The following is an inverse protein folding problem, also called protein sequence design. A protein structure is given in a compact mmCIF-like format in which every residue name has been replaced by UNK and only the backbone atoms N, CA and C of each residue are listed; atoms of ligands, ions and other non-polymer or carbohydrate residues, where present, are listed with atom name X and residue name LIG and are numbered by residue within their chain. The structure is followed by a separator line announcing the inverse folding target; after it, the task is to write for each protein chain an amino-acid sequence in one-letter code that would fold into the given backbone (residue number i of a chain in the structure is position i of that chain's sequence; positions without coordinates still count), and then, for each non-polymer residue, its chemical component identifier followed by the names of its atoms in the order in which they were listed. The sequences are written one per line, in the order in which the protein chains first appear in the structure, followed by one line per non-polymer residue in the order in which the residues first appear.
data_IF_483480090628
#
_entry.id   IF_483480090628
#
_cell.length_a   1.000
_cell.length_b   1.000
_cell.length_c   1.000
_cell.angle_alpha   90.00
_cell.angle_beta   90.00
_cell.angle_gamma   90.00
#
_symmetry.space_group_name_H-M   'P 1'
#
loop_
_entity.id
_entity.type
_entity.pdbx_description
1 polymer ?
#
# COMPACT_ATOMS: atom_id res chain seq x y z
N UNK A 1 -2.87 -4.37 19.04
CA UNK A 1 -3.49 -3.76 18.02
C UNK A 1 -2.74 -4.75 16.85
N UNK A 2 -3.66 -5.00 15.45
CA UNK A 2 -3.09 -5.53 14.83
C UNK A 2 -2.78 -4.43 13.36
N UNK A 3 -1.75 -4.36 12.64
CA UNK A 3 -1.16 -4.05 11.60
C UNK A 3 -0.70 -5.00 10.14
N UNK A 4 -1.58 -4.68 9.35
CA UNK A 4 -1.65 -5.61 8.18
C UNK A 4 -0.90 -4.33 7.26
N UNK A 5 0.57 -4.95 6.29
CA UNK A 5 1.21 -4.34 5.13
C UNK A 5 0.77 -5.06 3.90
N UNK A 6 0.30 -4.03 3.21
CA UNK A 6 -0.31 -4.77 2.21
C UNK A 6 0.47 -3.94 0.77
N UNK A 7 1.45 -4.99 0.08
CA UNK A 7 1.96 -4.23 -1.06
C UNK A 7 1.92 -5.37 -2.23
N UNK A 8 2.12 -4.94 -3.44
CA UNK A 8 1.60 -5.99 -4.80
C UNK A 8 3.40 -7.09 -4.61
N UNK A 9 4.16 -7.01 -4.55
CA UNK A 9 5.33 -8.20 -4.05
C UNK A 9 5.82 -8.11 -3.11
N UNK A 10 6.18 -9.33 -2.49
CA UNK A 10 7.63 -9.47 -1.17
C UNK A 10 8.94 -8.80 -1.43
N UNK A 11 9.33 -8.71 -2.53
CA UNK A 11 10.71 -8.16 -2.80
C UNK A 11 10.59 -6.17 -1.81
N UNK A 12 9.09 -5.79 -2.08
CA UNK A 12 8.71 -4.40 -1.88
C UNK A 12 8.94 -4.39 -0.17
N UNK A 13 8.34 -5.20 0.75
CA UNK A 13 8.25 -5.59 1.65
C UNK A 13 9.78 -5.49 2.00
N UNK A 14 10.52 -6.96 1.48
CA UNK A 14 11.64 -7.59 2.30
C UNK A 14 13.04 -6.06 2.36
N UNK A 15 12.38 -5.54 1.21
CA UNK A 15 13.50 -4.29 0.81
C UNK A 15 13.25 -2.96 1.79
N UNK A 16 12.31 -2.59 1.83
CA UNK A 16 11.56 -1.34 2.59
C UNK A 16 11.15 -1.22 3.74
N UNK A 17 10.33 -2.37 4.14
CA UNK A 17 9.13 -2.17 4.90
C UNK A 17 9.50 -2.89 5.65
N UNK A 18 10.25 -4.15 6.24
CA UNK A 18 10.66 -4.87 6.55
C UNK A 18 11.36 -3.98 8.15
N UNK A 19 11.78 -3.13 8.23
CA UNK A 19 12.63 -2.69 9.36
C UNK A 19 11.81 -1.93 10.03
N UNK A 20 10.95 -1.38 8.96
CA UNK A 20 9.41 -0.58 10.17
C UNK A 20 8.33 -1.86 10.53
N UNK A 21 8.89 -2.99 10.15
CA UNK A 21 7.29 -3.97 10.43
C UNK A 21 8.15 -4.41 11.87
N UNK A 22 9.51 -4.72 11.77
CA UNK A 22 9.98 -5.28 13.12
C UNK A 22 10.17 -3.95 14.22
N UNK A 23 9.97 -2.83 13.46
CA UNK A 23 10.34 -2.17 15.06
C UNK A 23 8.98 -1.73 15.30
N UNK A 24 7.53 -1.95 15.00
CA UNK A 24 6.35 -1.70 15.15
C UNK A 24 5.84 -2.98 16.10
N UNK A 25 6.46 -4.34 15.43
CA UNK A 25 6.99 -5.62 16.20
C UNK A 25 7.12 -5.42 17.76
N UNK A 26 8.18 -4.73 17.69
CA UNK A 26 9.33 -4.50 19.30
C UNK A 26 8.06 -3.68 19.77
N UNK A 27 7.33 -2.47 19.56
CA UNK A 27 6.17 -1.96 20.02
C UNK A 27 4.81 -2.56 20.34
N UNK A 28 5.13 -4.09 20.31
CA UNK A 28 3.72 -4.52 21.12
C UNK A 28 2.90 -4.43 19.46
N UNK A 29 2.93 -3.91 18.29
CA UNK A 29 1.81 -4.76 17.31
C UNK A 29 2.00 -6.00 16.56
N UNK A 30 1.11 -6.25 16.39
CA UNK A 30 1.16 -7.40 15.36
C UNK A 30 0.98 -7.19 14.33
N UNK A 31 1.81 -7.80 13.58
CA UNK A 31 2.71 -8.02 11.92
C UNK A 31 1.89 -9.05 11.10
N UNK A 32 1.15 -8.70 10.16
CA UNK A 32 0.72 -9.30 9.25
C UNK A 32 0.95 -8.75 7.81
N UNK A 33 1.20 -9.61 6.67
CA UNK A 33 1.83 -8.87 5.62
C UNK A 33 0.98 -10.05 4.32
N UNK A 34 0.61 -8.74 3.20
CA UNK A 34 -0.20 -9.52 2.25
C UNK A 34 0.51 -8.89 0.97
N UNK A 35 1.07 -10.01 -0.18
CA UNK A 35 1.28 -9.95 -0.90
C UNK A 35 0.97 -10.89 -2.31
N UNK A 36 1.51 -11.04 -3.07
CA UNK A 36 1.07 -11.94 -4.37
C UNK A 36 2.36 -13.60 -4.30
N UNK A 37 3.60 -12.98 -3.81
CA UNK A 37 4.18 -14.02 -3.82
C UNK A 37 4.88 -14.44 -2.18
N UNK A 38 4.37 -14.79 -1.11
CA UNK A 38 4.38 -14.89 -0.17
C UNK A 38 5.69 -15.98 0.31
N UNK A 39 5.85 -16.75 -0.77
CA UNK A 39 6.96 -17.85 -0.49
C UNK A 39 8.11 -16.92 -0.29
N UNK A 40 8.68 -16.15 -1.12
CA UNK A 40 9.48 -14.80 -1.44
C UNK A 40 9.90 -13.91 0.00
N UNK A 41 8.60 -13.97 0.88
CA UNK A 41 9.25 -13.24 2.08
C UNK A 41 9.71 -13.72 3.39
N UNK A 42 10.37 -12.52 3.71
CA UNK A 42 11.73 -12.58 4.71
C UNK A 42 11.19 -12.38 6.10
N UNK A 43 9.98 -12.66 6.23
CA UNK A 43 9.14 -12.67 7.36
C UNK A 43 8.44 -13.68 7.78
N UNK A 44 7.40 -13.95 8.88
CA UNK A 44 7.10 -14.98 9.62
C UNK A 44 5.52 -15.49 8.39
N UNK A 45 5.90 -16.65 7.86
CA UNK A 45 4.79 -16.40 7.03
C UNK A 45 3.44 -17.27 7.43
N UNK A 46 3.60 -17.87 9.08
CA UNK A 46 2.28 -18.01 9.35
C UNK A 46 1.39 -16.53 9.67
N UNK A 47 1.93 -15.32 9.60
CA UNK A 47 1.77 -14.23 9.76
C UNK A 47 1.18 -13.47 8.49
N UNK A 48 1.23 -14.24 6.74
CA UNK A 48 0.76 -13.76 5.74
C UNK A 48 -0.19 -13.91 4.97
N UNK A 49 -0.55 -13.36 4.03
CA UNK A 49 -1.76 -13.36 3.43
C UNK A 49 -1.03 -13.35 1.63
N UNK A 50 -1.58 -14.62 0.92
CA UNK A 50 -1.26 -14.63 -0.37
C UNK A 50 -2.43 -13.94 -0.82
N UNK A 51 -2.60 -12.71 -1.62
CA UNK A 51 -3.08 -12.27 -2.67
C UNK A 51 -2.66 -12.07 -3.93
N UNK A 52 -2.90 -12.41 -5.06
CA UNK A 52 -2.86 -12.23 -6.66
C UNK A 52 -3.10 -10.98 -6.93
N UNK A 53 -2.28 -10.27 -6.87
CA UNK A 53 -2.62 -8.47 -7.34
C UNK A 53 -2.15 -8.55 -8.45
N UNK A 54 -2.86 -7.85 -9.59
CA UNK A 54 -1.87 -7.47 -10.60
C UNK A 54 -0.31 -6.69 -10.34
N UNK A 55 0.30 -7.42 -10.92
CA UNK A 55 1.77 -6.56 -11.32
C UNK A 55 1.94 -5.66 -11.82
N UNK A 56 1.25 -5.40 -13.19
CA UNK A 56 1.34 -4.05 -14.18
C UNK A 56 -0.04 -3.56 -14.21
N UNK A 57 -0.49 -2.21 -14.52
CA UNK A 57 -1.31 -2.12 -14.47
C UNK A 57 -1.98 -2.37 -16.13
N UNK A 58 -1.42 -2.70 -16.94
CA UNK A 58 -2.40 -3.43 -18.10
C UNK A 58 -2.63 -5.17 -17.57
N UNK A 59 -2.37 -5.40 -16.77
CA UNK A 59 -2.71 -7.02 -15.67
C UNK A 59 -4.29 -6.68 -15.60
N UNK A 60 -4.51 -5.30 -15.40
CA UNK A 60 -5.85 -4.54 -14.94
C UNK A 60 -6.96 -4.93 -16.54
N UNK A 61 -6.72 -5.73 -17.26
CA UNK A 61 -7.32 -5.62 -18.35
C UNK A 61 -8.04 -7.13 -18.23
N UNK A 62 -6.93 -8.06 -17.13
CA UNK A 62 -7.50 -9.13 -17.26
C UNK A 62 -8.19 -9.27 -15.95
N UNK A 63 -9.36 -9.92 -16.56
CA UNK A 63 -10.42 -10.05 -15.42
C UNK A 63 -10.94 -10.64 -14.62
N UNK A 64 -10.24 -12.28 -14.85
CA UNK A 64 -10.06 -13.43 -13.90
C UNK A 64 -9.10 -12.92 -12.65
N UNK A 65 -8.34 -12.56 -13.00
CA UNK A 65 -7.59 -12.29 -12.00
C UNK A 65 -7.60 -11.05 -10.95
N UNK A 66 -8.09 -10.19 -11.57
CA UNK A 66 -9.10 -8.49 -10.82
C UNK A 66 -10.10 -9.49 -10.06
N UNK A 67 -11.05 -10.45 -10.32
CA UNK A 67 -11.72 -10.96 -9.47
C UNK A 67 -11.61 -12.24 -8.41
N UNK A 68 -10.49 -12.56 -8.68
CA UNK A 68 -9.45 -13.53 -7.82
C UNK A 68 -8.97 -12.78 -6.51
N UNK A 69 -8.04 -11.81 -7.35
CA UNK A 69 -7.51 -10.25 -6.26
C UNK A 69 -8.58 -9.99 -5.22
N UNK A 70 -10.10 -9.33 -5.92
CA UNK A 70 -11.20 -8.55 -5.36
C UNK A 70 -11.77 -9.80 -4.06
N UNK A 71 -12.24 -11.56 -4.69
CA UNK A 71 -12.48 -12.24 -3.58
C UNK A 71 -11.39 -12.22 -2.47
N UNK A 72 -9.96 -12.43 -2.59
CA UNK A 72 -9.13 -12.61 -1.68
C UNK A 72 -8.78 -11.07 -1.11
N UNK A 73 -9.20 -10.32 -1.25
CA UNK A 73 -9.28 -8.85 -0.80
C UNK A 73 -10.59 -8.87 0.56
N UNK A 74 -11.83 -9.06 -0.12
CA UNK A 74 -13.33 -9.36 0.63
C UNK A 74 -12.66 -10.27 1.77
N UNK A 75 -12.14 -11.23 1.45
CA UNK A 75 -11.61 -12.54 2.54
C UNK A 75 -10.70 -12.21 3.39
N UNK A 76 -9.65 -11.32 3.12
CA UNK A 76 -8.63 -10.52 3.97
C UNK A 76 -9.75 -9.60 4.80
N UNK A 77 -10.47 -8.83 4.44
CA UNK A 77 -10.89 -7.66 5.53
C UNK A 77 -12.02 -8.22 6.30
N UNK A 78 -12.94 -9.07 5.53
CA UNK A 78 -13.81 -9.91 6.49
C UNK A 78 -13.05 -10.15 7.84
N UNK A 79 -12.25 -11.05 7.68
CA UNK A 79 -11.33 -11.34 9.16
C UNK A 79 -10.73 -10.23 9.98
N UNK A 80 -10.05 -9.32 9.14
CA UNK A 80 -9.16 -8.60 10.19
C UNK A 80 -9.89 -7.27 9.76
N UNK A 81 -11.12 -6.89 10.02
CA UNK A 81 -11.97 -5.55 10.41
C UNK A 81 -12.10 -4.45 11.60
N UNK A 82 -11.11 -5.11 12.41
CA UNK A 82 -10.43 -4.10 13.56
C UNK A 82 -9.13 -3.57 13.56
N UNK A 83 -8.48 -4.38 12.00
CA UNK A 83 -6.77 -4.31 11.62
C UNK A 83 -6.72 -2.86 11.37
N UNK A 84 -5.57 -2.56 11.36
CA UNK A 84 -4.83 -1.34 10.70
C UNK A 84 -4.26 -1.75 9.34
N UNK A 85 -4.94 -1.23 7.97
CA UNK A 85 -4.40 -1.60 6.69
C UNK A 85 -3.38 -0.58 6.35
N UNK A 86 -2.06 -1.18 6.39
CA UNK A 86 -1.53 -0.23 5.87
C UNK A 86 -0.72 -0.77 4.67
N UNK A 87 -0.97 0.46 3.15
CA UNK A 87 -0.90 0.13 2.07
C UNK A 87 0.35 1.22 1.21
N UNK A 88 1.17 0.45 0.42
CA UNK A 88 2.67 0.33 0.38
C UNK A 88 2.32 0.97 -0.97
N UNK A 89 1.68 0.15 -2.23
CA UNK A 89 1.78 -0.12 -3.68
C UNK A 89 0.54 0.76 -4.30
N UNK A 90 0.85 0.97 -5.47
CA UNK A 90 -0.45 1.68 -5.98
C UNK A 90 -1.31 0.74 -6.50
N UNK A 91 -1.40 -0.18 -7.47
CA UNK A 91 -2.12 -1.14 -8.15
C UNK A 91 -2.78 -1.72 -6.85
N UNK A 92 -2.44 -2.19 -5.44
CA UNK A 92 -2.68 -3.40 -4.62
C UNK A 92 -3.29 -1.81 -3.83
N UNK A 93 -2.46 -0.92 -3.44
CA UNK A 93 -3.90 0.06 -2.72
C UNK A 93 -4.72 0.63 -3.79
N UNK A 94 -4.74 0.75 -4.72
CA UNK A 94 -6.16 1.18 -5.46
C UNK A 94 -7.42 -0.11 -5.12
N UNK A 95 -6.92 -0.91 -5.44
CA UNK A 95 -7.93 -2.01 -5.26
C UNK A 95 -8.45 -2.24 -3.74
N UNK A 96 -7.61 -2.31 -2.99
CA UNK A 96 -8.03 -2.69 -1.62
C UNK A 96 -8.31 -0.94 -0.93
N UNK A 97 -8.11 0.23 -1.73
CA UNK A 97 -9.22 1.43 -1.00
C UNK A 97 -10.24 2.02 -1.74
N UNK A 98 -10.33 0.78 -2.66
CA UNK A 98 -12.05 0.57 -3.81
C UNK A 98 -12.59 0.02 -2.98
N UNK A 99 -11.99 -1.10 -2.01
CA UNK A 99 -13.08 -2.18 -1.47
C UNK A 99 -13.45 -1.08 0.02
N UNK A 100 -12.26 -0.02 0.89
CA UNK A 100 -12.64 0.68 1.68
C UNK A 100 -14.13 1.51 1.35
N UNK A 101 -14.86 1.76 -0.01
CA UNK A 101 -15.71 2.55 -0.35
C UNK A 101 -16.73 1.83 0.42
N UNK A 102 -17.06 0.56 0.73
CA UNK A 102 -18.02 -0.25 0.82
C UNK A 102 -17.87 -0.59 2.44
N UNK A 103 -16.97 -0.31 2.83
CA UNK A 103 -16.33 -1.03 4.32
C UNK A 103 -16.02 -0.05 4.95
N UNK A 104 -16.18 0.28 6.24
CA UNK A 104 -15.45 1.14 7.16
C UNK A 104 -13.88 0.72 7.86
N UNK A 105 -13.22 0.63 7.34
CA UNK A 105 -11.47 0.08 7.45
C UNK A 105 -10.71 1.46 8.18
N UNK A 106 -9.77 0.85 8.67
CA UNK A 106 -8.53 1.91 9.27
C UNK A 106 -7.70 1.85 7.93
N UNK A 107 -7.46 2.78 7.39
CA UNK A 107 -6.22 2.84 6.17
C UNK A 107 -5.37 3.90 7.02
N UNK A 108 -4.33 3.32 6.63
CA UNK A 108 -3.13 4.58 6.03
C UNK A 108 -2.36 3.78 4.94
N UNK A 109 -1.89 4.93 3.98
CA UNK A 109 -1.35 5.16 2.59
C UNK A 109 -0.39 5.79 2.50
N UNK A 110 0.60 5.07 2.23
CA UNK A 110 2.17 5.51 2.27
C UNK A 110 2.42 5.23 0.71
N UNK A 111 2.37 6.50 0.18
CA UNK A 111 2.43 6.97 -1.07
C UNK A 111 4.10 7.34 -1.73
N UNK A 112 4.24 6.18 -2.26
CA UNK A 112 5.62 6.21 -2.76
C UNK A 112 6.04 7.28 -4.04
N UNK A 113 5.21 7.75 -4.24
CA UNK A 113 5.04 8.80 -5.79
C UNK A 113 3.73 8.48 -6.28
N UNK A 114 2.79 9.84 -6.46
CA UNK A 114 1.66 9.69 -7.41
C UNK A 114 1.86 9.34 -9.14
N UNK A 115 1.01 8.02 -9.33
CA UNK A 115 1.22 8.14 -11.10
C UNK A 115 0.78 9.28 -11.95
N UNK A 116 0.63 10.10 -11.52
CA UNK A 116 0.51 11.92 -12.38
C UNK A 116 1.69 12.41 -11.83
N UNK A 117 2.90 12.70 -12.77
CA UNK A 117 4.02 13.96 -12.92
C UNK A 117 3.84 14.84 -13.91
N UNK A 118 5.14 15.71 -13.55
CA UNK A 118 4.82 16.87 -15.39
C UNK A 118 5.06 16.21 -16.20
N UNK A 119 5.57 14.77 -16.40
CA UNK A 119 6.19 14.05 -17.32
C UNK A 119 5.04 13.02 -18.05
N UNK A 120 3.95 13.26 -16.97
CA UNK A 120 2.95 11.79 -17.46
C UNK A 120 1.97 13.04 -18.46
N UNK A 121 1.36 12.15 -19.65
CA UNK A 121 0.05 12.54 -20.35
C UNK A 121 -0.95 12.69 -19.98
N UNK A 122 -1.09 13.66 -20.54
CA UNK A 122 -2.50 14.89 -19.90
C UNK A 122 -3.77 13.55 -19.58
N UNK A 123 -4.30 12.75 -20.49
CA UNK A 123 -5.23 12.51 -19.90
C UNK A 123 -5.34 11.04 -19.00
N UNK A 124 -3.73 10.50 -19.12
CA UNK A 124 -3.30 9.67 -18.34
C UNK A 124 -3.44 10.35 -16.61
N UNK A 125 -2.66 11.23 -17.14
CA UNK A 125 -2.65 12.31 -15.46
C UNK A 125 -3.65 12.38 -14.64
N UNK A 126 -4.59 13.53 -15.42
CA UNK A 126 -6.76 13.01 -14.92
C UNK A 126 -7.05 11.81 -14.35
N UNK A 127 -7.19 10.61 -15.09
CA UNK A 127 -7.48 9.43 -14.83
C UNK A 127 -7.08 9.52 -13.16
N UNK A 128 -5.85 9.29 -13.42
CA UNK A 128 -4.89 9.00 -11.56
C UNK A 128 -5.56 9.82 -10.85
N UNK A 129 -5.74 11.28 -11.31
CA UNK A 129 -5.73 12.58 -10.35
C UNK A 129 -7.59 12.48 -9.73
N UNK A 130 -8.34 11.65 -10.07
CA UNK A 130 -9.40 11.68 -10.21
C UNK A 130 -9.92 10.21 -9.95
N UNK A 131 -9.08 9.16 -9.68
CA UNK A 131 -9.07 7.61 -8.79
C UNK A 131 -8.43 7.90 -7.39
N UNK A 132 -7.59 8.83 -7.46
CA UNK A 132 -6.95 9.24 -6.22
C UNK A 132 -7.71 9.89 -5.47
N UNK A 133 -8.43 10.87 -5.87
CA UNK A 133 -9.44 11.86 -5.33
C UNK A 133 -10.81 10.45 -4.49
N UNK A 134 -11.50 10.42 -5.50
CA UNK A 134 -12.34 9.39 -4.85
C UNK A 134 -11.84 8.43 -4.36
N UNK A 135 -11.04 7.86 -4.56
CA UNK A 135 -10.12 6.61 -3.37
C UNK A 135 -9.47 7.52 -1.75
N UNK A 136 -9.62 8.68 -1.70
CA UNK A 136 -8.99 9.35 -0.22
C UNK A 136 -10.59 9.57 0.66
N UNK A 137 -11.56 9.51 0.06
CA UNK A 137 -12.20 9.75 0.81
C UNK A 137 -12.82 8.82 1.85
N UNK A 138 -12.21 7.94 1.85
CA UNK A 138 -11.74 6.67 2.65
C UNK A 138 -10.56 6.32 3.35
N UNK A 139 -10.05 6.70 3.45
CA UNK A 139 -8.15 7.00 3.40
C UNK A 139 -8.16 7.81 4.86
N UNK A 140 -7.73 7.15 6.15
CA UNK A 140 -7.46 7.92 7.09
C UNK A 140 -6.42 8.51 7.36
N UNK A 141 -5.36 8.12 6.71
CA UNK A 141 -4.25 8.65 7.31
C UNK A 141 -3.09 8.35 5.36
N UNK A 142 -2.35 9.71 4.87
CA UNK A 142 -1.71 9.34 4.00
C UNK A 142 -0.50 9.85 4.51
N UNK A 143 0.74 8.96 3.96
CA UNK A 143 2.15 9.48 4.19
C UNK A 143 2.90 10.21 2.79
N UNK A 144 3.84 10.79 3.16
CA UNK A 144 4.36 11.03 1.84
C UNK A 144 5.61 11.64 1.67
N UNK A 145 6.35 10.97 0.94
CA UNK A 145 7.80 11.35 0.67
C UNK A 145 8.19 12.75 -0.32
N UNK A 146 7.84 13.11 -1.48
CA UNK A 146 7.91 14.29 -2.16
C UNK A 146 6.93 15.26 -1.53
N UNK A 147 7.56 16.63 -1.57
CA UNK A 147 7.09 18.27 -1.30
C UNK A 147 5.87 18.04 -2.07
N UNK A 148 5.96 18.15 -3.46
CA UNK A 148 4.78 18.03 -4.38
C UNK A 148 3.65 17.04 -4.13
N UNK A 149 3.52 15.60 -3.95
CA UNK A 149 2.83 14.83 -3.54
C UNK A 149 1.76 14.90 -1.89
N UNK A 150 2.70 15.65 -1.08
CA UNK A 150 2.02 16.36 -0.09
C UNK A 150 1.36 17.05 -0.31
N UNK A 151 1.37 18.39 -1.17
CA UNK A 151 0.71 19.52 -1.76
C UNK A 151 -0.49 19.37 -1.88
N UNK A 152 -0.22 18.65 -2.89
CA UNK A 152 -1.53 18.24 -4.20
C UNK A 152 -2.27 17.72 -3.08
N UNK A 153 -2.15 16.25 -2.43
CA UNK A 153 -2.77 15.89 -0.92
C UNK A 153 -3.63 16.59 -0.28
N UNK A 154 -2.79 17.28 0.46
CA UNK A 154 -3.79 18.69 1.47
C UNK A 154 -4.40 19.11 0.43
N UNK A 155 -4.06 19.92 -0.50
CA UNK A 155 -5.25 21.01 -1.43
C UNK A 155 -6.55 19.95 -2.40
N UNK A 156 -6.45 18.83 -2.83
CA UNK A 156 -6.88 18.20 -3.58
C UNK A 156 -7.81 17.19 -3.49
N UNK A 157 -6.96 16.27 -2.30
CA UNK A 157 -7.82 15.01 -1.70
C UNK A 157 -8.96 15.63 -0.93
N UNK A 158 -10.49 14.69 -1.16
CA UNK A 158 -11.43 15.16 -0.88
C UNK A 158 -11.54 14.23 1.09
N UNK A 159 -10.73 13.57 1.23
CA UNK A 159 -10.58 13.18 2.77
C UNK A 159 -9.59 14.51 3.66
N UNK A 160 -10.10 14.98 4.54
CA UNK A 160 -9.37 15.81 5.12
C UNK A 160 -8.29 14.93 6.11
N UNK A 161 -8.21 13.85 6.09
CA UNK A 161 -7.26 13.02 7.02
C UNK A 161 -6.25 13.00 7.18
N UNK A 162 -5.54 12.92 8.12
CA UNK A 162 -4.04 13.61 8.34
C UNK A 162 -2.88 13.02 7.53
N UNK A 163 -2.56 14.41 6.67
CA UNK A 163 -1.54 14.13 5.39
C UNK A 163 0.09 14.35 6.23
N UNK A 164 1.42 13.52 6.48
CA UNK A 164 2.29 13.15 6.57
C UNK A 164 3.15 13.73 6.09
N UNK A 165 4.26 14.37 5.59
CA UNK A 165 5.45 13.96 5.23
C UNK A 165 6.74 13.55 5.98
N UNK A 166 7.42 12.19 5.07
CA UNK A 166 8.64 11.98 5.39
C UNK A 166 9.76 11.84 4.86
N UNK A 167 10.49 11.93 5.29
CA UNK A 167 12.20 12.57 4.97
C UNK A 167 12.88 11.50 3.85
N UNK A 168 11.70 10.37 3.90
CA UNK A 168 12.38 8.89 2.81
C UNK A 168 11.72 7.95 3.67
N UNK A 169 11.92 6.67 2.76
CA UNK A 169 11.37 5.57 3.02
C UNK A 169 12.31 4.48 4.58
N UNK A 170 13.24 5.28 4.67
CA UNK A 170 14.47 4.82 5.96
C UNK A 170 14.69 3.42 5.44
N UNK A 171 16.15 3.57 4.57
CA UNK A 171 16.81 2.11 4.15
C UNK A 171 17.85 1.73 5.73
N UNK A 172 17.76 0.47 6.06
CA UNK A 172 19.02 0.01 6.62
C UNK A 172 19.93 -0.18 5.60
N UNK A 173 21.11 1.05 5.98
CA UNK A 173 22.70 0.68 5.20
C UNK A 173 23.46 -0.26 5.38
N UNK A 174 22.65 -0.71 6.66
CA UNK A 174 24.05 -1.85 7.49
C UNK A 174 23.44 -3.34 7.12
N UNK A 175 22.36 -2.96 6.43
CA UNK A 175 21.47 -4.97 5.73
C UNK A 175 22.24 -5.10 4.49
N UNK A 176 22.52 -3.87 3.93
CA UNK A 176 22.90 -3.54 2.38
C UNK A 176 24.15 -4.32 2.05
N UNK A 177 25.01 -3.60 2.88
CA UNK A 177 26.61 -4.60 2.60
C UNK A 177 27.15 -6.20 3.01
N UNK A 178 25.86 -6.99 2.92
CA UNK A 178 26.69 -8.04 3.06
C UNK A 178 25.78 -9.16 1.97
N UNK A 179 25.98 -8.58 0.44
CA UNK A 179 25.45 -8.98 -0.36
C UNK A 179 25.60 -8.65 -1.93
N UNK A 180 27.11 -8.28 -1.88
CA UNK A 180 28.32 -8.21 -2.98
C UNK A 180 29.45 -8.88 -2.91
N UNK A 181 29.24 -10.51 -2.79
CA UNK A 181 30.32 -11.62 -3.07
C UNK A 181 29.88 -12.04 -4.27
#
# INVERSE_FOLDING_TARGET
MEIIFICTRSITFNTFLMSQAEYLSKKGFKIKVACSDIENLNFKRNSSYKINFPTKYIHLINLPLLIKSFIQVKQLVKKNKSSIFYLHTPIASHLFRLFSLFYNLKIIYFVHGFRFTSKTNFFRSIFFKIIEKLLSLKTNIFIKIKQEDFNYAKNNLLNKGAAYKENGIGLDLKKKNLKTK
#
